data_IF_207196092554
#
_entry.id   IF_207196092554
#
_cell.length_a   1.000
_cell.length_b   1.000
_cell.length_c   1.000
_cell.angle_alpha   90.00
_cell.angle_beta   90.00
_cell.angle_gamma   90.00
#
_symmetry.space_group_name_H-M   'P 1'
#
loop_
_entity.id
_entity.type
_entity.pdbx_description
1 polymer ?
#
# COMPACT_ATOMS: atom_id res chain seq x y z
N UNK A 1 -37.66 5.69 19.49
CA UNK A 1 -37.31 6.02 18.07
C UNK A 1 -35.97 5.29 17.64
N UNK A 2 -36.31 4.70 16.98
CA UNK A 2 -35.55 3.61 15.96
C UNK A 2 -34.47 4.37 15.23
N UNK A 3 -33.15 4.33 15.70
CA UNK A 3 -32.10 4.82 14.58
C UNK A 3 -32.04 4.15 13.81
N UNK A 4 -32.82 4.64 12.57
CA UNK A 4 -32.70 4.03 11.54
C UNK A 4 -31.36 4.27 11.42
N UNK A 5 -30.20 3.83 11.28
CA UNK A 5 -28.77 3.54 10.95
C UNK A 5 -29.03 4.08 9.20
N UNK A 6 -28.53 4.77 9.03
CA UNK A 6 -29.05 5.57 7.29
C UNK A 6 -28.21 4.95 6.46
N UNK A 7 -28.10 4.00 6.35
CA UNK A 7 -27.15 3.05 5.32
C UNK A 7 -25.98 2.80 5.13
N UNK A 8 -25.92 3.57 3.71
CA UNK A 8 -24.42 4.30 3.52
C UNK A 8 -24.27 5.75 3.25
N UNK A 9 -25.32 6.58 3.85
CA UNK A 9 -25.52 8.16 3.61
C UNK A 9 -23.91 8.57 4.25
N UNK A 10 -23.33 8.02 5.41
CA UNK A 10 -22.36 8.22 5.71
C UNK A 10 -21.20 8.13 5.53
N UNK A 11 -20.54 7.31 3.96
CA UNK A 11 -19.27 7.39 3.43
C UNK A 11 -19.35 8.36 2.54
N UNK A 12 -18.35 9.46 2.46
CA UNK A 12 -17.98 10.80 1.24
C UNK A 12 -17.22 9.69 0.58
N UNK A 13 -17.80 9.22 -1.22
CA UNK A 13 -17.03 8.06 -2.08
C UNK A 13 -15.77 9.01 -2.59
N UNK A 14 -15.61 10.22 -2.19
CA UNK A 14 -14.60 11.11 -2.83
C UNK A 14 -13.12 11.73 -1.73
N UNK A 15 -13.58 11.35 -0.51
CA UNK A 15 -12.76 11.28 0.61
C UNK A 15 -10.93 10.80 0.82
N UNK A 16 -11.07 9.59 -0.10
CA UNK A 16 -9.80 8.70 -0.36
C UNK A 16 -8.98 8.55 -1.21
N UNK A 17 -7.93 8.13 -1.57
CA UNK A 17 -7.63 8.12 -2.73
C UNK A 17 -7.65 6.74 -3.28
N UNK A 18 -7.91 6.20 -4.29
CA UNK A 18 -8.37 5.04 -5.44
C UNK A 18 -7.51 4.29 -4.94
N UNK A 19 -7.02 3.12 -4.69
CA UNK A 19 -6.15 2.12 -5.29
C UNK A 19 -6.00 2.10 -7.01
N UNK A 20 -4.79 1.95 -7.24
CA UNK A 20 -4.83 1.33 -8.96
C UNK A 20 -5.77 0.81 -9.30
N UNK A 21 -6.03 0.17 -10.92
CA UNK A 21 -7.36 -0.89 -11.38
C UNK A 21 -8.24 -0.27 -10.45
N UNK A 22 -8.88 0.22 -9.81
CA UNK A 22 -10.21 0.55 -9.63
C UNK A 22 -11.26 1.21 -10.55
N UNK A 23 -11.93 0.43 -10.64
CA UNK A 23 -13.41 0.49 -11.15
C UNK A 23 -14.20 1.87 -10.85
N UNK A 24 -14.05 2.84 -11.51
CA UNK A 24 -14.57 4.16 -11.50
C UNK A 24 -15.38 4.51 -12.35
N UNK A 25 -16.50 5.48 -12.05
CA UNK A 25 -17.63 6.02 -12.72
C UNK A 25 -17.24 7.83 -12.56
N UNK A 26 -17.13 8.03 -14.18
CA UNK A 26 -16.96 9.62 -14.14
C UNK A 26 -17.95 10.58 -13.62
N UNK A 27 -17.99 11.74 -12.91
CA UNK A 27 -19.51 12.42 -12.59
C UNK A 27 -19.25 13.90 -13.54
N UNK A 28 -18.42 14.28 -14.32
CA UNK A 28 -18.44 15.47 -15.28
C UNK A 28 -17.77 14.78 -16.28
N UNK A 29 -18.29 15.62 -17.46
CA UNK A 29 -17.93 15.32 -18.89
C UNK A 29 -16.39 15.73 -19.44
N UNK A 30 -15.23 15.06 -20.11
CA UNK A 30 -14.31 15.45 -20.45
C UNK A 30 -14.06 15.25 -21.63
N UNK A 31 -13.06 15.96 -22.46
CA UNK A 31 -12.88 15.54 -23.73
C UNK A 31 -11.38 15.41 -23.54
N UNK A 32 -11.27 14.08 -24.73
CA UNK A 32 -10.28 12.63 -24.75
C UNK A 32 -10.09 13.14 -26.21
N UNK A 33 -8.87 13.20 -26.81
CA UNK A 33 -8.68 13.16 -28.18
C UNK A 33 -10.10 13.77 -29.10
N UNK A 34 -10.14 15.14 -28.95
CA UNK A 34 -11.79 15.24 -29.40
C UNK A 34 -12.84 14.62 -29.62
N UNK A 35 -13.29 13.86 -29.00
CA UNK A 35 -14.12 12.96 -28.52
C UNK A 35 -14.92 13.08 -27.19
N UNK A 36 -15.73 13.24 -26.71
CA UNK A 36 -16.92 13.62 -25.72
C UNK A 36 -16.91 12.34 -24.46
N UNK A 37 -16.09 12.00 -23.63
CA UNK A 37 -16.55 11.18 -22.57
C UNK A 37 -17.46 11.90 -21.21
N UNK A 38 -18.95 11.77 -21.41
CA UNK A 38 -19.59 12.14 -20.91
C UNK A 38 -19.62 11.54 -18.93
N UNK A 39 -20.21 12.70 -18.33
CA UNK A 39 -20.49 12.01 -16.82
C UNK A 39 -21.45 10.96 -16.90
N UNK A 40 -20.83 9.88 -16.31
CA UNK A 40 -21.33 8.67 -15.76
C UNK A 40 -20.48 7.21 -16.89
N UNK A 41 -19.39 7.77 -17.83
CA UNK A 41 -18.47 6.91 -18.22
C UNK A 41 -17.49 5.94 -17.29
N UNK A 42 -17.35 4.73 -17.29
CA UNK A 42 -16.73 3.80 -16.87
C UNK A 42 -15.40 3.65 -16.74
N UNK A 43 -14.44 3.62 -16.00
CA UNK A 43 -12.78 2.89 -16.72
C UNK A 43 -12.43 2.82 -15.75
N UNK A 44 -10.68 2.50 -15.36
CA UNK A 44 -10.51 2.61 -14.31
C UNK A 44 -9.08 3.21 -14.10
N UNK A 45 -8.76 3.43 -12.20
CA UNK A 45 -7.95 4.51 -12.35
C UNK A 45 -6.48 3.67 -12.67
N UNK A 46 -5.29 4.14 -13.91
CA UNK A 46 -4.30 3.85 -14.07
C UNK A 46 -2.82 4.42 -13.54
N UNK A 47 -3.36 6.21 -12.72
CA UNK A 47 -2.34 6.76 -12.59
C UNK A 47 -2.83 7.51 -11.38
N UNK A 48 -1.92 8.00 -10.19
CA UNK A 48 -2.93 8.85 -9.13
C UNK A 48 -1.57 10.14 -9.02
N UNK A 49 -1.79 11.24 -9.11
CA UNK A 49 -0.90 12.30 -8.82
C UNK A 49 -1.17 13.76 -8.01
N UNK A 50 -1.39 13.52 -6.86
CA UNK A 50 -2.15 14.13 -5.81
C UNK A 50 -3.27 14.17 -5.64
N UNK A 51 -4.54 15.36 -6.20
CA UNK A 51 -5.90 15.70 -6.22
C UNK A 51 -6.40 14.69 -7.32
N UNK A 52 -5.31 14.27 -8.45
CA UNK A 52 -5.95 13.89 -10.18
C UNK A 52 -5.61 12.64 -9.76
N UNK A 53 -6.26 11.89 -10.53
CA UNK A 53 -6.19 10.38 -11.15
C UNK A 53 -6.64 10.41 -12.41
N UNK A 54 -5.39 9.10 -13.12
CA UNK A 54 -6.15 9.28 -14.35
C UNK A 54 -6.43 7.68 -14.79
N UNK A 55 -8.03 8.05 -15.44
CA UNK A 55 -8.94 6.71 -15.53
C UNK A 55 -8.70 6.38 -17.03
N UNK A 56 -8.30 4.94 -17.16
CA UNK A 56 -8.40 4.54 -18.42
C UNK A 56 -9.58 3.79 -19.08
N UNK A 57 -10.12 3.99 -20.13
CA UNK A 57 -11.63 3.56 -20.30
C UNK A 57 -11.23 2.49 -21.57
N UNK A 58 -12.51 1.92 -21.64
CA UNK A 58 -12.45 0.44 -22.34
C UNK A 58 -11.78 0.43 -23.82
N UNK A 59 -11.61 1.89 -24.58
CA UNK A 59 -11.03 1.93 -25.44
C UNK A 59 -9.48 2.63 -25.48
N UNK A 60 -8.76 1.93 -23.99
CA UNK A 60 -7.32 2.66 -23.88
C UNK A 60 -7.48 3.78 -23.73
N UNK A 61 -7.85 4.62 -24.14
CA UNK A 61 -7.96 6.31 -24.02
C UNK A 61 -7.92 6.46 -22.91
N UNK A 62 -7.26 7.87 -22.00
CA UNK A 62 -6.64 7.99 -20.84
C UNK A 62 -6.99 9.68 -20.66
N UNK A 63 -8.01 9.52 -19.58
CA UNK A 63 -7.55 11.11 -19.17
C UNK A 63 -7.13 11.00 -17.60
N UNK A 64 -7.43 12.90 -17.90
CA UNK A 64 -7.27 13.18 -15.82
C UNK A 64 -8.34 13.47 -15.85
N UNK A 65 -8.61 13.22 -14.36
CA UNK A 65 -9.70 13.80 -13.31
C UNK A 65 -9.23 14.30 -12.06
N UNK A 66 -9.95 15.32 -11.50
CA UNK A 66 -10.11 15.36 -10.27
C UNK A 66 -10.58 14.08 -9.03
N UNK A 67 -10.06 14.29 -8.04
CA UNK A 67 -10.69 12.78 -6.96
C UNK A 67 -11.94 12.97 -6.44
N UNK A 68 -12.17 13.69 -6.67
CA UNK A 68 -13.90 14.58 -6.79
C UNK A 68 -15.15 14.21 -7.67
N UNK A 69 -14.32 13.87 -8.87
CA UNK A 69 -14.81 14.06 -10.12
C UNK A 69 -14.91 12.46 -10.52
N UNK A 70 -14.73 11.42 -9.71
CA UNK A 70 -15.18 10.12 -10.11
C UNK A 70 -15.71 9.59 -8.75
N UNK A 71 -16.00 8.33 -8.93
CA UNK A 71 -16.58 7.66 -7.83
C UNK A 71 -16.69 6.10 -8.03
N UNK A 72 -15.85 5.14 -6.80
CA UNK A 72 -15.53 4.03 -7.23
C UNK A 72 -17.40 3.56 -7.68
N UNK A 73 -17.58 2.58 -8.49
CA UNK A 73 -18.31 1.39 -8.94
C UNK A 73 -19.16 0.73 -8.09
N UNK A 74 -18.09 0.29 -7.14
CA UNK A 74 -18.33 -0.85 -5.99
C UNK A 74 -18.16 -0.20 -4.44
N UNK A 75 -19.31 -0.23 -4.11
CA UNK A 75 -19.20 -0.14 -2.29
C UNK A 75 -18.29 -0.59 -1.52
N UNK A 76 -18.03 -2.03 -2.33
CA UNK A 76 -16.14 -2.63 -1.04
C UNK A 76 -15.47 -2.13 -1.47
N UNK A 77 -15.31 -1.88 -2.59
CA UNK A 77 -14.51 -0.77 -2.85
C UNK A 77 -13.51 0.23 -2.68
N UNK A 78 -14.88 1.09 -2.23
CA UNK A 78 -14.69 2.77 -1.42
C UNK A 78 -14.64 2.49 0.04
N UNK A 79 -15.12 1.37 0.78
CA UNK A 79 -15.26 0.60 2.16
C UNK A 79 -13.37 0.53 2.36
N UNK A 80 -13.37 -0.56 1.38
CA UNK A 80 -11.66 -0.95 1.67
C UNK A 80 -10.57 -0.14 1.18
N UNK A 81 -10.71 0.86 0.47
CA UNK A 81 -10.17 2.16 0.37
C UNK A 81 -9.86 2.96 1.48
N UNK A 82 -11.20 3.51 2.02
CA UNK A 82 -10.91 4.06 3.51
C UNK A 82 -10.59 3.38 4.61
N UNK A 83 -10.53 2.13 4.61
CA UNK A 83 -10.55 1.25 5.91
C UNK A 83 -8.85 1.49 5.81
N UNK A 84 -8.11 1.29 4.23
CA UNK A 84 -6.79 1.65 4.05
C UNK A 84 -6.22 2.77 4.15
N UNK A 85 -6.85 3.96 4.07
CA UNK A 85 -6.09 4.97 4.66
C UNK A 85 -6.37 5.78 5.38
N UNK A 86 -7.42 4.74 6.37
CA UNK A 86 -8.09 5.27 8.02
C UNK A 86 -6.42 4.37 8.73
N UNK A 87 -5.84 2.69 7.89
CA UNK A 87 -5.00 2.26 8.65
C UNK A 87 -3.65 3.19 8.34
N UNK A 88 -3.74 3.42 7.25
CA UNK A 88 -2.30 4.52 7.02
C UNK A 88 -2.33 5.42 8.12
N UNK A 89 -3.14 6.50 7.77
CA UNK A 89 -3.32 7.40 9.14
C UNK A 89 -2.82 7.24 10.32
N UNK A 90 -3.50 6.02 10.94
CA UNK A 90 -3.49 5.92 12.35
C UNK A 90 -2.67 4.83 12.99
N UNK A 91 -1.68 3.61 11.25
CA UNK A 91 -0.68 3.23 11.77
C UNK A 91 0.98 3.17 11.70
N UNK A 92 0.63 4.48 10.87
CA UNK A 92 2.16 5.43 10.03
C UNK A 92 2.94 5.89 11.17
N UNK A 93 1.83 6.48 12.20
CA UNK A 93 2.96 6.95 13.63
C UNK A 93 3.43 6.13 14.41
N UNK A 94 3.19 4.31 14.03
CA UNK A 94 3.24 3.28 15.15
C UNK A 94 4.62 3.02 14.65
N UNK A 95 5.16 3.39 13.68
CA UNK A 95 6.23 2.78 12.87
C UNK A 95 7.84 2.34 13.60
N UNK A 96 7.99 1.42 13.10
CA UNK A 96 9.37 1.21 14.39
C UNK A 96 10.45 1.32 13.90
N UNK A 97 10.57 0.53 12.82
CA UNK A 97 11.80 0.54 12.00
C UNK A 97 11.24 1.08 10.32
N UNK A 98 11.69 1.91 10.38
CA UNK A 98 12.07 2.43 8.54
C UNK A 98 13.12 2.79 7.80
N UNK A 99 13.69 1.42 7.05
CA UNK A 99 14.61 1.35 6.41
C UNK A 99 14.06 1.36 4.41
N UNK A 100 14.94 1.98 4.21
CA UNK A 100 15.90 2.49 2.47
C UNK A 100 15.60 1.30 2.08
N UNK A 101 15.81 0.01 1.37
CA UNK A 101 16.10 -1.14 0.71
C UNK A 101 15.89 -1.20 -0.80
N UNK A 102 16.65 -2.34 -1.32
CA UNK A 102 16.40 -2.09 -3.02
C UNK A 102 17.96 -1.84 -3.03
N UNK A 103 18.11 -1.26 -4.58
CA UNK A 103 19.12 -0.84 -5.41
C UNK A 103 20.07 0.67 -4.58
N UNK A 104 19.15 1.27 -3.77
CA UNK A 104 19.68 2.65 -3.16
C UNK A 104 20.50 2.29 -2.03
N UNK A 105 19.61 1.49 -1.53
CA UNK A 105 20.40 0.83 -0.07
C UNK A 105 21.82 -0.18 -0.27
N UNK A 106 22.10 -0.76 -1.23
CA UNK A 106 23.48 -1.22 -1.88
C UNK A 106 24.24 -0.95 -2.67
N UNK A 107 23.86 0.78 -2.87
CA UNK A 107 24.64 1.03 -3.45
C UNK A 107 24.84 0.77 -5.05
N UNK A 108 23.78 0.29 -5.54
CA UNK A 108 23.78 -0.02 -7.04
C UNK A 108 22.48 1.01 -7.94
N UNK A 109 22.22 2.19 -7.16
CA UNK A 109 21.17 2.52 -7.80
C UNK A 109 21.78 3.49 -9.66
N UNK A 110 21.20 3.84 -10.09
CA UNK A 110 21.38 4.63 -11.37
C UNK A 110 20.37 5.68 -11.05
N UNK A 111 20.17 6.63 -12.12
CA UNK A 111 19.61 8.04 -12.59
C UNK A 111 17.72 7.21 -12.25
N UNK A 112 17.46 6.38 -12.55
CA UNK A 112 16.02 5.56 -12.70
C UNK A 112 15.79 5.00 -11.98
N UNK A 113 16.53 4.76 -10.59
CA UNK A 113 16.04 4.06 -9.52
C UNK A 113 15.19 4.09 -8.67
N UNK A 114 14.15 3.44 -8.40
CA UNK A 114 12.90 4.32 -7.72
C UNK A 114 13.68 4.04 -6.09
N UNK A 115 12.46 4.52 -5.37
CA UNK A 115 13.08 4.65 -4.31
C UNK A 115 12.15 3.73 -3.43
N UNK A 116 12.10 2.55 -2.50
CA UNK A 116 12.07 1.68 -1.57
C UNK A 116 12.30 1.53 -0.66
N UNK A 117 10.78 1.44 0.03
CA UNK A 117 10.86 1.58 2.03
C UNK A 117 10.26 0.28 2.37
N UNK A 118 10.90 -0.58 3.42
CA UNK A 118 10.16 -1.35 3.70
C UNK A 118 10.22 -0.75 5.35
N UNK A 119 9.59 -1.70 6.52
CA UNK A 119 9.53 -1.36 7.69
C UNK A 119 9.04 -2.09 8.43
N UNK A 120 8.46 -2.27 9.67
CA UNK A 120 7.94 -2.40 10.70
C UNK A 120 6.52 -1.99 11.77
N UNK A 121 5.72 -2.01 12.11
CA UNK A 121 4.66 -1.47 12.75
C UNK A 121 4.38 -1.74 13.84
N UNK A 122 3.95 -1.64 15.09
CA UNK A 122 3.12 -1.86 16.53
C UNK A 122 1.99 -1.33 16.01
N UNK A 123 0.81 -2.50 16.62
CA UNK A 123 -0.62 -2.01 16.71
C UNK A 123 -0.72 -1.14 18.23
N UNK A 124 -1.46 -0.50 18.02
CA UNK A 124 -2.15 -0.12 19.42
C UNK A 124 -3.20 -1.37 19.56
N UNK A 125 -2.89 -1.29 21.26
CA UNK A 125 -3.70 -1.76 22.24
C UNK A 125 -4.89 -2.15 21.79
N UNK A 126 -5.60 -1.03 21.77
CA UNK A 126 -7.09 -0.91 21.19
C UNK A 126 -7.78 -1.61 20.18
N UNK A 127 -6.41 -1.86 19.52
CA UNK A 127 -6.85 -2.45 17.96
C UNK A 127 -6.47 -3.94 17.99
N UNK A 128 -5.63 -4.92 18.97
CA UNK A 128 -5.84 -6.16 19.50
C UNK A 128 -6.37 -7.17 19.64
N UNK A 129 -7.71 -5.79 20.61
CA UNK A 129 -8.38 -6.38 21.59
C UNK A 129 -10.29 -6.53 20.86
N UNK A 130 -10.16 -6.17 19.19
CA UNK A 130 -11.62 -5.72 18.39
C UNK A 130 -12.19 -7.19 18.00
N UNK A 131 -13.14 -7.09 17.65
CA UNK A 131 -13.68 -8.32 16.86
C UNK A 131 -13.04 -8.40 15.62
N UNK A 132 -12.59 -7.52 15.21
CA UNK A 132 -12.55 -7.94 13.49
C UNK A 132 -10.58 -7.10 13.54
N UNK A 133 -10.18 -8.40 12.86
CA UNK A 133 -8.49 -8.45 12.78
C UNK A 133 -7.99 -7.26 12.23
N UNK A 134 -7.23 -6.71 12.50
CA UNK A 134 -6.21 -5.91 11.95
C UNK A 134 -5.37 -5.45 11.04
N UNK A 135 -5.33 -4.46 10.51
CA UNK A 135 -4.13 -4.56 9.32
C UNK A 135 -3.13 -5.27 9.57
N UNK A 136 -2.68 -5.93 8.98
CA UNK A 136 -1.03 -6.59 9.26
C UNK A 136 -0.46 -5.70 8.06
N UNK A 137 -0.54 -5.54 7.53
CA UNK A 137 0.00 -4.66 6.39
C UNK A 137 -0.58 -3.46 5.74
N UNK A 138 1.09 -2.49 5.55
CA UNK A 138 0.65 -1.01 5.12
C UNK A 138 1.27 -1.05 3.69
N UNK A 139 0.93 -1.09 2.24
CA UNK A 139 1.35 -1.12 1.60
C UNK A 139 1.09 0.51 0.88
N UNK A 140 2.09 1.15 -0.16
CA UNK A 140 1.73 2.82 -0.69
C UNK A 140 1.05 2.13 -1.30
N UNK A 141 0.25 2.77 -2.68
CA UNK A 141 -0.68 2.86 -3.29
C UNK A 141 0.29 2.57 -5.17
N UNK A 142 1.22 3.18 -4.79
CA UNK A 142 2.32 3.35 -6.37
C UNK A 142 3.20 1.67 -5.73
N UNK A 143 3.02 0.97 -4.42
CA UNK A 143 4.09 -0.21 -3.47
C UNK A 143 5.26 0.25 -3.52
N UNK A 144 5.41 1.51 -3.05
CA UNK A 144 6.97 1.93 -3.03
C UNK A 144 7.28 1.74 -2.01
N UNK A 145 6.43 2.04 -0.48
CA UNK A 145 6.39 1.65 0.79
C UNK A 145 5.64 0.46 1.24
N UNK A 146 6.49 -0.83 1.83
CA UNK A 146 5.43 -1.85 2.81
C UNK A 146 6.11 -1.86 3.75
N UNK A 147 5.06 -1.77 4.94
CA UNK A 147 5.03 -1.79 6.48
C UNK A 147 4.36 -3.08 7.06
N UNK A 148 5.00 -4.25 7.55
CA UNK A 148 4.64 -4.93 8.12
C UNK A 148 4.09 -4.58 9.70
N UNK A 149 3.06 -5.50 10.32
CA UNK A 149 2.91 -5.45 11.64
C UNK A 149 4.03 -6.39 12.60
N UNK A 150 4.96 -6.18 13.81
CA UNK A 150 5.89 -6.42 14.27
C UNK A 150 5.69 -8.16 13.83
N UNK A 151 4.68 -8.87 14.67
CA UNK A 151 4.41 -10.14 15.28
C UNK A 151 3.76 -10.81 13.39
N UNK A 152 3.37 -10.16 12.54
CA UNK A 152 3.79 -10.46 11.35
C UNK A 152 5.00 -10.53 10.53
N UNK A 153 6.12 -9.58 10.92
CA UNK A 153 7.35 -9.56 10.22
C UNK A 153 8.30 -11.07 10.45
N UNK A 154 8.29 -10.79 12.09
CA UNK A 154 8.69 -11.58 13.02
C UNK A 154 8.27 -13.04 12.49
N UNK A 155 7.25 -13.59 12.04
CA UNK A 155 6.90 -14.87 11.25
C UNK A 155 7.06 -14.32 9.92
N UNK A 156 8.01 -13.93 9.35
CA UNK A 156 8.24 -13.95 8.34
C UNK A 156 9.92 -14.14 8.04
N UNK A 157 10.36 -13.19 9.08
CA UNK A 157 11.88 -13.29 9.04
C UNK A 157 11.92 -14.94 9.62
N UNK A 158 11.19 -15.33 10.16
CA UNK A 158 11.69 -16.59 10.73
C UNK A 158 11.78 -17.75 9.57
N UNK A 159 10.92 -17.48 8.55
CA UNK A 159 11.08 -17.85 7.39
C UNK A 159 11.53 -18.12 6.46
N UNK A 160 12.94 -17.28 6.51
CA UNK A 160 13.77 -16.61 5.64
C UNK A 160 13.09 -15.83 4.93
N UNK A 161 12.28 -14.83 5.03
CA UNK A 161 11.24 -14.22 4.05
C UNK A 161 12.37 -13.09 2.95
N UNK A 162 12.34 -13.47 1.89
CA UNK A 162 13.90 -12.11 1.46
C UNK A 162 13.30 -10.88 1.59
N UNK A 163 12.38 -10.06 1.63
CA UNK A 163 12.43 -8.58 1.81
C UNK A 163 12.14 -7.98 3.46
N UNK A 164 11.73 -9.33 3.93
CA UNK A 164 11.41 -9.04 5.31
C UNK A 164 13.60 -9.16 5.63
N UNK A 165 14.15 -10.22 5.49
CA UNK A 165 15.35 -10.00 5.92
C UNK A 165 16.49 -8.83 5.07
N UNK A 166 15.72 -8.73 4.01
CA UNK A 166 16.83 -7.38 3.46
C UNK A 166 16.52 -5.64 4.30
N UNK A 167 15.21 -6.18 4.77
CA UNK A 167 14.93 -4.91 5.59
C UNK A 167 15.23 -4.71 6.85
N UNK A 168 15.74 -6.10 7.62
CA UNK A 168 16.27 -6.12 8.87
C UNK A 168 17.57 -6.10 8.44
N UNK A 169 18.32 -6.25 7.59
CA UNK A 169 20.10 -5.98 7.35
C UNK A 169 20.35 -4.97 6.66
N UNK A 170 19.63 -3.94 5.99
CA UNK A 170 19.66 -2.89 5.67
C UNK A 170 19.86 -1.74 6.71
N UNK A 171 20.43 -0.68 6.52
CA UNK A 171 20.77 0.53 7.59
C UNK A 171 19.24 0.86 7.45
N UNK A 172 18.72 1.15 8.77
CA UNK A 172 17.57 2.13 9.05
C UNK A 172 17.59 3.42 9.32
N UNK A 173 16.42 4.17 8.56
CA UNK A 173 16.48 5.62 8.37
C UNK A 173 16.04 6.29 9.77
N UNK A 174 15.57 5.35 10.12
CA UNK A 174 14.14 5.63 11.80
C UNK A 174 14.20 4.58 12.50
N UNK A 175 13.95 4.35 13.81
CA UNK A 175 14.44 3.28 14.36
C UNK A 175 13.72 3.87 15.70
N UNK A 176 12.79 3.40 16.31
CA UNK A 176 12.52 2.82 17.86
C UNK A 176 13.18 2.37 18.75
N UNK A 177 12.80 2.23 19.86
CA UNK A 177 13.76 1.51 20.91
C UNK A 177 13.31 -0.02 21.03
N UNK A 178 12.04 -0.39 20.55
CA UNK A 178 11.71 -1.68 19.90
C UNK A 178 12.38 -2.09 18.58
N UNK A 179 12.16 -1.60 17.89
CA UNK A 179 12.79 -1.90 16.70
C UNK A 179 14.64 -2.00 16.69
N UNK A 180 15.34 -1.19 18.00
CA UNK A 180 16.70 -1.44 17.84
C UNK A 180 17.16 -2.61 18.72
N UNK A 181 16.23 -3.36 19.44
CA UNK A 181 16.04 -4.40 20.08
C UNK A 181 16.24 -5.74 19.21
N UNK A 182 14.65 -5.26 17.90
CA UNK A 182 14.08 -6.61 16.94
C UNK A 182 16.20 -6.21 16.21
N UNK A 183 16.41 -5.39 15.29
CA UNK A 183 17.86 -4.77 14.54
C UNK A 183 18.78 -5.79 15.59
N UNK A 184 19.02 -6.36 16.46
CA UNK A 184 20.29 -6.20 17.75
C UNK A 184 20.27 -7.71 17.68
N UNK A 185 19.06 -8.15 17.49
CA UNK A 185 18.73 -9.65 17.38
C UNK A 185 18.60 -10.51 15.95
N UNK A 186 18.83 -9.63 15.09
CA UNK A 186 18.51 -10.05 13.68
C UNK A 186 19.20 -11.19 13.00
N UNK A 187 20.70 -11.38 13.60
CA UNK A 187 20.99 -12.65 13.74
C UNK A 187 20.57 -13.90 13.82
N UNK A 188 18.96 -13.85 14.64
CA UNK A 188 18.05 -15.31 14.97
C UNK A 188 17.62 -15.76 13.93
N UNK A 189 17.53 -14.91 13.44
CA UNK A 189 16.59 -15.14 11.69
C UNK A 189 17.03 -16.14 10.67
N UNK A 190 18.48 -15.70 10.57
CA UNK A 190 19.14 -16.86 9.79
C UNK A 190 18.82 -18.04 10.07
N UNK A 191 18.50 -18.86 8.72
CA UNK A 191 18.82 -20.55 8.59
C UNK A 191 18.86 -20.74 6.99
N UNK A 192 19.23 -22.10 7.20
CA UNK A 192 19.47 -22.15 5.94
C UNK A 192 18.32 -22.32 4.75
N UNK A 193 17.42 -22.13 5.55
CA UNK A 193 15.95 -21.56 3.97
C UNK A 193 16.52 -20.20 3.47
N UNK A 194 17.39 -19.92 3.99
CA UNK A 194 17.73 -18.65 2.74
C UNK A 194 17.65 -19.26 1.34
N UNK A 195 18.63 -20.64 0.99
CA UNK A 195 19.01 -20.74 0.02
C UNK A 195 17.29 -21.61 -0.69
N UNK A 196 16.74 -21.79 0.06
CA UNK A 196 15.13 -22.05 -1.02
C UNK A 196 14.37 -20.73 -1.22
N UNK A 197 14.55 -20.11 -0.26
CA UNK A 197 14.00 -18.50 -0.53
C UNK A 197 14.09 -17.23 -1.38
N UNK A 198 15.45 -17.30 -0.96
CA UNK A 198 16.09 -16.14 -1.68
C UNK A 198 16.17 -16.86 -3.48
N UNK A 199 16.48 -18.12 -3.26
CA UNK A 199 16.26 -18.73 -4.91
C UNK A 199 15.40 -18.83 -5.38
N UNK A 200 13.96 -18.84 -5.26
CA UNK A 200 12.98 -18.71 -5.71
C UNK A 200 12.59 -17.40 -5.83
N UNK A 201 12.93 -16.49 -4.86
CA UNK A 201 13.09 -15.15 -4.95
C UNK A 201 13.62 -14.14 -6.75
N UNK A 202 14.63 -15.09 -6.76
CA UNK A 202 15.33 -14.34 -7.94
C UNK A 202 14.80 -15.29 -8.85
N UNK A 203 14.79 -16.64 -8.72
CA UNK A 203 13.91 -17.24 -10.37
C UNK A 203 12.46 -16.63 -10.59
N UNK A 204 11.95 -15.68 -9.82
CA UNK A 204 10.41 -15.23 -9.73
C UNK A 204 10.69 -13.71 -10.31
N UNK A 205 11.98 -12.87 -10.24
CA UNK A 205 12.26 -11.77 -10.65
C UNK A 205 12.79 -12.14 -12.36
N UNK A 206 13.41 -13.11 -12.54
CA UNK A 206 13.45 -13.62 -14.39
C UNK A 206 12.75 -13.72 -15.17
N UNK A 207 11.19 -14.20 -14.11
CA UNK A 207 10.03 -14.44 -15.26
C UNK A 207 8.97 -13.08 -15.31
N UNK A 208 9.56 -11.78 -14.78
CA UNK A 208 8.76 -11.01 -14.78
C UNK A 208 9.38 -9.70 -16.02
#
# INVERSE_FOLDING_TARGET
>A
MALRLGGLADLDPTAVPLPLGTEVTTRVDRTVDGELRPGGASGRVAAIDGDRVEVVFLDDKRASYLRVEVVPRKLGVQRYAQRRAAAWDHLRPCVVIDTLVGSRAWGVANEGSDEDRRGMFVLPLAWTTGLVDPPLDLISLDGSQTYWEIGKAVRQALRADPNTLEMLFANPEAIDPMGAELIAMRGTFLSQEIYGSFGRYALSQLDR
#
